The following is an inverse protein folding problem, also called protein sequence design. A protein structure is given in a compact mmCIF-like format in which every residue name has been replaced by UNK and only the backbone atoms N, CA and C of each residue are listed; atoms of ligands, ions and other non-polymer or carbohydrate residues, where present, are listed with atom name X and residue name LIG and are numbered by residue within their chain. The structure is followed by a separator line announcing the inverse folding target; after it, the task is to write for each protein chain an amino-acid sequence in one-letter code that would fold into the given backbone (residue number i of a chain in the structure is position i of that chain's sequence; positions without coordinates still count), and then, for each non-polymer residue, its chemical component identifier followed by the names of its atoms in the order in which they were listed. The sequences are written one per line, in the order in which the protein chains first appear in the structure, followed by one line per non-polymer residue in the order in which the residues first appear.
data_IF_773620732685
#
_entry.id   IF_773620732685
#
_cell.length_a   1.000
_cell.length_b   1.000
_cell.length_c   1.000
_cell.angle_alpha   90.00
_cell.angle_beta   90.00
_cell.angle_gamma   90.00
#
_symmetry.space_group_name_H-M   'P 1'
#
loop_
_entity.id
_entity.type
_entity.pdbx_description
1 polymer ?
#
# COMPACT_ATOMS: atom_id res chain seq x y z
N UNK A 1 -13.67 -38.11 -7.99
CA UNK A 1 -13.82 -37.24 -8.94
C UNK A 1 -13.49 -35.70 -8.12
N UNK A 2 -14.39 -35.04 -6.78
CA UNK A 2 -14.33 -34.09 -6.02
C UNK A 2 -13.14 -33.46 -5.65
N UNK A 3 -12.17 -34.42 -5.13
CA UNK A 3 -11.03 -33.91 -4.72
C UNK A 3 -9.45 -33.27 -5.80
N UNK A 4 -10.22 -34.07 -6.92
CA UNK A 4 -9.22 -33.47 -8.23
C UNK A 4 -9.57 -32.59 -8.61
N UNK A 5 -11.19 -31.83 -8.66
CA UNK A 5 -11.42 -30.61 -8.91
C UNK A 5 -11.08 -29.92 -7.84
N UNK A 6 -11.39 -29.56 -6.34
CA UNK A 6 -10.64 -28.74 -5.30
C UNK A 6 -9.19 -28.26 -5.90
N UNK A 7 -8.19 -29.43 -5.87
CA UNK A 7 -6.91 -29.34 -5.84
C UNK A 7 -6.87 -28.31 -7.32
N UNK A 8 -7.32 -28.37 -8.47
CA UNK A 8 -7.23 -27.96 -9.74
C UNK A 8 -7.81 -26.31 -9.40
N UNK A 9 -8.80 -26.11 -8.97
CA UNK A 9 -9.19 -24.88 -8.87
C UNK A 9 -8.60 -24.04 -7.34
N UNK A 10 -7.46 -24.78 -6.92
CA UNK A 10 -6.94 -23.81 -5.56
C UNK A 10 -5.69 -23.54 -7.04
N UNK A 11 -4.85 -24.14 -7.77
CA UNK A 11 -4.26 -24.44 -8.59
C UNK A 11 -3.99 -23.40 -9.36
N UNK A 12 -5.22 -23.33 -10.17
CA UNK A 12 -5.85 -22.05 -11.02
C UNK A 12 -5.52 -20.81 -10.00
N UNK A 13 -5.77 -20.86 -8.94
CA UNK A 13 -6.53 -19.33 -8.15
C UNK A 13 -4.94 -18.96 -8.24
N UNK A 14 -3.81 -20.15 -7.55
CA UNK A 14 -2.67 -19.55 -7.22
C UNK A 14 -1.88 -19.07 -8.58
N UNK A 15 -1.73 -19.78 -9.61
CA UNK A 15 -1.29 -19.42 -10.92
C UNK A 15 -1.93 -17.94 -11.57
N UNK A 16 -3.53 -17.46 -11.66
CA UNK A 16 -3.84 -16.63 -11.58
C UNK A 16 -3.33 -15.44 -10.97
N UNK A 17 -3.50 -15.49 -9.33
CA UNK A 17 -2.59 -14.65 -8.63
C UNK A 17 -0.86 -14.18 -8.99
N UNK A 18 -0.09 -15.11 -8.80
CA UNK A 18 1.27 -15.04 -9.48
C UNK A 18 1.23 -14.45 -10.57
N UNK A 19 0.95 -14.60 -11.82
CA UNK A 19 0.48 -13.67 -13.13
C UNK A 19 0.20 -11.93 -12.86
N UNK A 20 -0.96 -11.84 -12.27
CA UNK A 20 -1.35 -10.59 -11.71
C UNK A 20 -0.26 -9.96 -11.44
N UNK A 21 0.35 -10.17 -9.98
CA UNK A 21 1.47 -10.05 -9.57
C UNK A 21 2.41 -9.78 -10.11
N UNK A 22 3.14 -10.80 -11.04
CA UNK A 22 4.08 -10.38 -11.76
C UNK A 22 3.90 -9.19 -12.72
N UNK A 23 2.60 -8.91 -13.20
CA UNK A 23 1.94 -8.10 -14.47
C UNK A 23 1.91 -6.30 -13.79
N UNK A 24 1.33 -6.59 -12.52
CA UNK A 24 1.33 -5.51 -11.95
C UNK A 24 2.67 -4.94 -11.13
N UNK A 25 3.58 -5.70 -11.04
CA UNK A 25 4.84 -5.65 -10.36
C UNK A 25 5.64 -3.92 -10.06
N UNK A 26 5.64 -3.39 -11.46
CA UNK A 26 5.65 -2.40 -12.02
C UNK A 26 5.08 -1.21 -11.18
N UNK A 27 3.36 -1.43 -10.94
CA UNK A 27 2.65 -0.20 -10.44
C UNK A 27 2.68 -0.86 -8.56
N UNK A 28 3.19 -1.88 -8.30
CA UNK A 28 2.96 -1.82 -6.86
C UNK A 28 4.32 -1.24 -6.24
N UNK A 29 3.89 0.22 -5.47
CA UNK A 29 4.80 0.93 -4.60
C UNK A 29 5.52 0.04 -3.50
N UNK A 30 6.40 0.29 -3.50
CA UNK A 30 7.93 0.25 -2.23
C UNK A 30 6.63 0.28 -1.08
N UNK A 31 7.08 -0.85 -0.04
CA UNK A 31 6.12 -0.89 1.12
C UNK A 31 6.88 0.13 2.14
N UNK A 32 5.76 1.12 3.14
CA UNK A 32 5.78 1.89 4.02
C UNK A 32 6.57 1.66 5.24
N UNK A 33 7.53 2.33 5.59
CA UNK A 33 8.08 2.08 6.98
C UNK A 33 7.86 2.49 8.15
N UNK A 34 8.16 1.98 9.00
CA UNK A 34 7.43 2.65 10.86
C UNK A 34 8.19 3.98 10.56
N UNK A 35 7.70 4.96 10.86
CA UNK A 35 7.52 6.22 11.14
C UNK A 35 7.51 7.54 9.59
N UNK A 36 7.30 6.43 8.65
CA UNK A 36 6.83 7.29 7.80
C UNK A 36 5.55 8.06 8.19
N UNK A 37 5.54 9.64 7.34
CA UNK A 37 4.68 10.10 7.62
C UNK A 37 3.30 9.99 5.95
N UNK A 38 2.36 9.96 6.68
CA UNK A 38 1.02 9.11 5.59
C UNK A 38 -0.27 9.81 5.87
N UNK A 39 -0.96 10.19 4.74
CA UNK A 39 -2.41 10.38 4.61
C UNK A 39 -3.32 9.35 4.56
N UNK A 40 -4.71 9.46 5.20
CA UNK A 40 -5.41 8.45 4.93
C UNK A 40 -6.72 8.96 3.81
N UNK A 41 -7.00 8.12 2.69
CA UNK A 41 -8.17 8.55 2.23
C UNK A 41 -9.30 7.70 3.13
N UNK A 42 -10.36 8.59 2.99
CA UNK A 42 -11.81 8.36 3.97
C UNK A 42 -12.92 7.59 1.98
N UNK A 43 -12.90 6.51 2.03
CA UNK A 43 -13.73 5.90 0.88
C UNK A 43 -14.82 6.19 0.95
N UNK A 44 -15.87 7.01 2.16
CA UNK A 44 -16.74 7.01 2.86
C UNK A 44 -17.61 8.16 1.61
N UNK A 45 -16.72 9.31 2.09
CA UNK A 45 -16.99 10.60 0.97
C UNK A 45 -17.14 10.59 -0.33
N UNK A 46 -16.11 9.45 -0.96
CA UNK A 46 -16.44 9.52 -2.28
C UNK A 46 -18.32 9.02 -2.44
N UNK A 47 -19.16 7.85 -2.24
CA UNK A 47 -19.99 7.34 -2.33
C UNK A 47 -21.03 8.47 -2.06
N UNK A 48 -20.82 9.59 -1.63
CA UNK A 48 -22.02 10.40 -0.70
C UNK A 48 -21.30 11.88 -1.86
N UNK A 49 -23.10 12.02 -2.81
CA UNK A 49 -22.93 13.33 -3.67
C UNK A 49 -22.94 14.58 -2.93
N UNK A 50 -22.89 14.69 -1.71
CA UNK A 50 -23.11 16.08 -1.06
C UNK A 50 -21.43 16.21 -0.42
N UNK A 51 -21.02 15.63 -0.46
CA UNK A 51 -19.19 15.82 -0.11
C UNK A 51 -18.43 15.33 -1.04
N UNK A 52 -19.01 15.91 -2.12
CA UNK A 52 -18.41 15.74 -3.36
C UNK A 52 -16.68 16.40 -3.48
N UNK A 53 -17.37 17.95 -2.57
CA UNK A 53 -15.79 19.04 -3.19
C UNK A 53 -15.00 18.94 -1.73
N UNK A 54 -15.45 17.97 -0.34
CA UNK A 54 -14.97 17.71 0.75
C UNK A 54 -13.89 17.39 0.72
N UNK A 55 -12.43 17.63 1.14
CA UNK A 55 -11.21 16.93 1.09
C UNK A 55 -11.52 15.37 1.77
N UNK A 56 -11.10 14.68 0.80
CA UNK A 56 -11.01 13.08 1.56
C UNK A 56 -9.71 12.54 2.08
N UNK A 57 -9.04 13.65 2.27
CA UNK A 57 -7.38 12.85 2.95
C UNK A 57 -7.54 13.38 4.13
N UNK A 58 -7.37 12.21 5.21
CA UNK A 58 -7.91 12.90 6.38
C UNK A 58 -6.05 13.08 6.89
N UNK A 59 -5.34 13.80 7.92
CA UNK A 59 -4.13 13.85 9.03
C UNK A 59 -2.87 13.49 8.37
N UNK A 60 -2.01 13.81 8.73
CA UNK A 60 -0.67 13.52 8.34
C UNK A 60 -0.60 12.64 10.32
N UNK A 61 -0.62 11.40 10.22
CA UNK A 61 -0.46 10.36 10.44
C UNK A 61 0.86 9.63 10.14
N UNK A 62 1.63 8.90 11.63
CA UNK A 62 2.74 7.80 11.40
C UNK A 62 2.32 6.50 11.01
N UNK A 63 2.74 5.92 10.08
CA UNK A 63 3.16 4.34 10.33
C UNK A 63 3.48 3.45 11.33
N UNK A 64 3.16 2.85 12.40
CA UNK A 64 3.47 1.92 13.26
C UNK A 64 4.26 1.29 12.43
N UNK A 65 3.61 -0.25 11.86
CA UNK A 65 4.02 -1.12 11.41
C UNK A 65 2.87 -1.61 9.99
N UNK A 66 3.74 -2.49 9.34
CA UNK A 66 2.73 -3.04 8.27
C UNK A 66 2.51 -4.30 8.66
N UNK A 67 1.44 -4.84 8.19
CA UNK A 67 0.80 -5.91 8.64
C UNK A 67 1.12 -7.02 7.61
N UNK A 68 1.06 -8.33 7.71
CA UNK A 68 1.20 -9.81 6.58
C UNK A 68 0.29 -9.68 5.81
N UNK A 69 -0.56 -9.03 5.66
CA UNK A 69 -1.81 -8.43 4.86
C UNK A 69 -2.01 -7.42 3.93
N UNK A 70 -0.28 -6.44 4.01
CA UNK A 70 -0.30 -5.24 3.61
C UNK A 70 -1.35 -4.40 4.06
N UNK A 71 -2.07 -4.54 5.49
CA UNK A 71 -2.44 -3.20 6.23
C UNK A 71 -1.65 -2.13 6.74
N UNK A 72 -1.95 -1.52 7.25
CA UNK A 72 -1.02 -0.33 8.20
C UNK A 72 -1.61 0.09 9.27
N UNK A 73 -0.75 -0.27 10.52
CA UNK A 73 -1.17 0.11 12.03
C UNK A 73 -0.62 1.68 12.07
N UNK A 74 -1.54 2.72 12.42
CA UNK A 74 -1.16 4.07 12.51
C UNK A 74 -1.08 4.46 13.45
N UNK A 75 -0.39 5.66 13.88
CA UNK A 75 -0.46 6.06 15.22
C UNK A 75 -0.75 8.34 14.89
N UNK A 76 -1.28 8.93 15.33
CA UNK A 76 -0.94 10.21 15.30
C UNK A 76 0.36 10.64 15.75
N UNK A 77 0.05 12.45 15.55
CA UNK A 77 1.59 12.48 15.78
C UNK A 77 1.90 12.83 17.12
N UNK A 78 1.37 12.47 17.81
CA UNK A 78 0.88 12.80 19.54
C UNK A 78 1.10 11.57 20.24
N UNK A 79 1.46 10.54 19.05
CA UNK A 79 1.94 9.03 19.43
C UNK A 79 0.42 8.34 20.08
N UNK A 80 -0.92 9.04 19.69
CA UNK A 80 -2.23 8.06 19.94
C UNK A 80 -2.67 6.87 18.97
N UNK A 81 -2.15 5.60 19.55
CA UNK A 81 -2.70 4.44 18.29
C UNK A 81 -4.17 4.96 17.97
N UNK A 82 -4.20 4.56 16.39
CA UNK A 82 -5.42 4.39 15.98
C UNK A 82 -5.73 3.04 15.95
N UNK A 83 -7.32 2.67 16.64
CA UNK A 83 -7.60 1.37 16.82
C UNK A 83 -7.84 0.56 15.41
N UNK A 84 -8.23 1.14 14.84
CA UNK A 84 -8.53 1.12 12.77
C UNK A 84 -7.52 0.59 12.18
N UNK A 85 -7.11 -0.60 11.52
CA UNK A 85 -6.29 -1.05 10.60
C UNK A 85 -6.44 -0.14 9.24
N UNK A 86 -5.55 -0.03 8.32
CA UNK A 86 -6.19 0.76 6.76
C UNK A 86 -5.42 -0.18 6.08
N UNK A 87 -6.19 -0.58 4.78
CA UNK A 87 -5.48 -0.95 3.59
C UNK A 87 -4.33 -0.19 3.04
N UNK A 88 -3.33 -0.96 2.28
CA UNK A 88 -2.67 0.12 1.67
C UNK A 88 -3.37 0.76 0.39
N UNK A 89 -4.38 0.37 0.10
CA UNK A 89 -5.27 1.17 -0.94
C UNK A 89 -5.47 2.68 -0.47
N UNK A 90 -5.91 2.63 0.80
CA UNK A 90 -6.16 3.93 1.61
C UNK A 90 -5.71 5.13 2.05
N UNK A 91 -3.67 4.40 2.39
CA UNK A 91 -2.49 5.46 2.95
C UNK A 91 -1.89 5.85 1.78
N UNK A 92 -1.55 6.97 1.98
CA UNK A 92 -0.71 7.83 0.85
C UNK A 92 0.27 8.45 1.46
N UNK A 93 1.73 7.75 1.26
CA UNK A 93 2.69 8.77 1.55
C UNK A 93 3.07 10.37 1.02
N UNK A 94 3.46 11.08 2.95
CA UNK A 94 3.45 12.24 2.37
C UNK A 94 5.00 13.09 2.64
N UNK A 95 5.08 14.31 1.89
CA UNK A 95 6.54 14.73 2.38
C UNK A 95 6.19 15.95 2.98
N UNK A 96 6.73 16.16 3.73
CA UNK A 96 6.92 17.59 4.51
C UNK A 96 7.35 18.07 3.87
N UNK A 97 6.56 19.99 3.50
CA UNK A 97 7.33 20.96 2.91
C UNK A 97 8.23 21.67 3.74
N UNK A 98 9.94 21.42 3.98
CA UNK A 98 10.82 22.12 4.53
C UNK A 98 11.74 21.73 5.22
N UNK A 99 12.12 20.38 5.03
CA UNK A 99 13.19 19.65 5.13
C UNK A 99 13.90 18.72 4.16
N UNK A 100 15.60 19.12 3.67
CA UNK A 100 16.14 18.30 3.27
C UNK A 100 15.60 16.93 2.90
N UNK A 101 15.55 16.74 1.61
CA UNK A 101 15.36 15.27 1.41
C UNK A 101 16.21 14.78 1.55
N UNK A 102 16.62 13.87 2.59
CA UNK A 102 17.67 12.19 2.54
C UNK A 102 17.10 11.65 1.45
N UNK A 103 17.16 11.74 0.55
CA UNK A 103 16.51 11.26 -0.87
C UNK A 103 17.39 9.85 -0.84
N UNK A 104 16.91 8.85 0.50
CA UNK A 104 17.42 7.05 -0.32
C UNK A 104 16.22 6.83 -1.62
N UNK A 105 17.51 7.34 -2.40
CA UNK A 105 17.28 6.89 -4.20
C UNK A 105 16.61 5.26 -4.06
N UNK A 106 15.09 5.06 -4.56
CA UNK A 106 14.87 3.92 -4.99
C UNK A 106 15.85 3.90 -6.16
N UNK A 107 16.91 2.94 -5.66
CA UNK A 107 17.98 2.37 -6.43
C UNK A 107 17.80 1.39 -7.69
N UNK A 108 16.88 2.25 -8.76
CA UNK A 108 16.66 1.33 -10.10
C UNK A 108 17.56 0.18 -10.89
N UNK A 109 17.89 -0.98 -10.05
CA UNK A 109 18.98 -1.73 -10.58
C UNK A 109 18.15 -2.29 -12.41
N UNK A 110 18.90 -1.52 -12.88
CA UNK A 110 19.08 -1.54 -14.46
C UNK A 110 20.10 -3.06 -14.30
N UNK A 111 19.38 -4.24 -14.76
CA UNK A 111 20.17 -5.26 -15.13
C UNK A 111 20.20 -5.08 -16.30
N UNK A 112 21.23 -4.37 -16.89
CA UNK A 112 21.94 -4.96 -18.48
C UNK A 112 22.35 -6.10 -18.87
N UNK A 113 21.40 -6.67 -19.51
CA UNK A 113 21.94 -7.88 -20.29
C UNK A 113 23.23 -7.84 -20.42
N UNK A 114 23.96 -9.47 -20.27
CA UNK A 114 25.22 -9.77 -21.04
C UNK A 114 24.55 -10.99 -21.86
N UNK A 115 24.93 -10.60 -22.58
CA UNK A 115 24.61 -12.00 -24.09
C UNK A 115 26.07 -13.02 -23.81
N UNK A 116 26.27 -14.01 -23.65
CA UNK A 116 27.13 -15.19 -24.24
C UNK A 116 26.19 -16.26 -24.61
#
# INVERSE_FOLDING_TARGET
MRRNAAKKLKKTREDSMKYWDRRMAHQLRSPLNPGDLVLVYNKAIETNLGLLFKNKCNGPYRVIRQMNYGQYELEELDGTELERRFAASQVKRVYPRGKLMDTKEDTEEEKSGEDE
#
